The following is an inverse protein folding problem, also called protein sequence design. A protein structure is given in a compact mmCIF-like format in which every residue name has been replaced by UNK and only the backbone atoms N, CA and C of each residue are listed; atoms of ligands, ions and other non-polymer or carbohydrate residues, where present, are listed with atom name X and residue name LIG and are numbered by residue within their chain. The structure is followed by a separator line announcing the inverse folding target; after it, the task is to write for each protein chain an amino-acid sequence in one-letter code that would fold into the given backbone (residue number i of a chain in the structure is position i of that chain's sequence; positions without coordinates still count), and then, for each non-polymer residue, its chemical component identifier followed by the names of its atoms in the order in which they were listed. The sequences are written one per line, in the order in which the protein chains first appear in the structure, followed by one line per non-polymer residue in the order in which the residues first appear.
data_IF_088163776330
#
_entry.id   IF_088163776330
#
_cell.length_a   1.000
_cell.length_b   1.000
_cell.length_c   1.000
_cell.angle_alpha   90.00
_cell.angle_beta   90.00
_cell.angle_gamma   90.00
#
_symmetry.space_group_name_H-M   'P 1'
#
loop_
_entity.id
_entity.type
_entity.pdbx_description
1 polymer ?
#
# COMPACT_ATOMS: atom_id res chain seq x y z
N UNK A 1 7.31 18.69 18.64
CA UNK A 1 6.65 16.76 18.36
C UNK A 1 7.66 16.48 18.35
N UNK A 2 8.00 15.26 18.81
CA UNK A 2 9.00 14.39 18.84
C UNK A 2 8.16 13.75 17.58
N UNK A 3 8.85 13.19 16.91
CA UNK A 3 9.00 12.63 15.44
C UNK A 3 8.99 11.22 15.96
N UNK A 4 7.87 10.58 16.45
CA UNK A 4 7.48 9.01 16.50
C UNK A 4 8.48 8.30 15.55
N UNK A 5 9.35 7.48 15.67
CA UNK A 5 9.76 6.60 14.59
C UNK A 5 8.93 5.91 13.73
N UNK A 6 8.74 6.10 12.79
CA UNK A 6 7.91 4.89 11.96
C UNK A 6 8.13 3.40 11.99
N UNK A 7 6.31 3.05 12.19
CA UNK A 7 6.35 2.03 13.05
C UNK A 7 6.71 1.42 11.13
N UNK A 8 7.43 0.55 11.29
CA UNK A 8 7.23 -0.35 9.79
C UNK A 8 7.03 -1.92 9.93
N UNK A 9 5.90 -2.25 9.26
CA UNK A 9 5.73 -3.34 8.41
C UNK A 9 6.12 -4.17 7.28
N UNK A 10 6.57 -5.60 7.20
CA UNK A 10 6.54 -6.20 6.15
C UNK A 10 5.56 -6.63 6.03
N UNK A 11 4.83 -6.75 4.45
CA UNK A 11 4.22 -7.10 3.88
C UNK A 11 4.45 -8.38 3.26
N UNK A 12 4.37 -10.05 3.18
CA UNK A 12 4.52 -11.02 3.19
C UNK A 12 3.78 -11.87 2.03
N UNK A 13 4.34 -12.34 0.92
CA UNK A 13 2.93 -13.56 0.03
C UNK A 13 1.80 -12.49 -0.22
N UNK A 14 0.65 -13.24 -0.57
CA UNK A 14 -0.43 -12.82 -1.25
C UNK A 14 -1.40 -11.71 -0.01
N UNK A 15 -1.94 -10.71 -0.80
CA UNK A 15 -2.13 -9.78 -0.60
C UNK A 15 -3.41 -9.30 -1.20
N UNK A 16 -4.79 -9.82 -0.54
CA UNK A 16 -6.08 -9.43 -0.47
C UNK A 16 -7.51 -9.00 0.53
N UNK A 17 -8.43 -9.04 0.78
CA UNK A 17 -9.30 -8.81 1.79
C UNK A 17 -8.99 -9.38 2.88
N UNK A 18 -8.27 -10.91 3.49
CA UNK A 18 -8.24 -11.20 5.08
C UNK A 18 -6.56 -10.17 5.28
N UNK A 19 -5.67 -10.32 4.39
CA UNK A 19 -4.61 -9.34 4.95
C UNK A 19 -4.48 -8.20 4.85
N UNK A 20 -5.84 -7.80 3.77
CA UNK A 20 -6.26 -5.75 4.00
C UNK A 20 -6.84 -5.47 5.29
N UNK A 21 -7.98 -6.16 6.34
CA UNK A 21 -9.19 -6.29 6.99
C UNK A 21 -7.71 -6.32 8.53
N UNK A 22 -6.91 -7.53 8.79
CA UNK A 22 -5.69 -7.55 9.96
C UNK A 22 -5.10 -6.32 9.68
N UNK A 23 -4.57 -5.47 8.71
CA UNK A 23 -4.02 -4.29 8.24
C UNK A 23 -4.30 -3.40 8.96
N UNK A 24 -5.80 -3.18 8.54
CA UNK A 24 -6.92 -1.82 8.74
C UNK A 24 -7.04 -2.12 10.21
N UNK A 25 -7.54 -3.29 11.23
CA UNK A 25 -7.58 -3.24 12.48
C UNK A 25 -6.21 -3.00 13.28
N UNK A 26 -4.71 -3.57 12.48
CA UNK A 26 -3.86 -2.79 13.49
C UNK A 26 -3.69 -1.47 13.29
N UNK A 27 -3.99 -0.69 12.13
CA UNK A 27 -3.36 0.85 11.87
C UNK A 27 -4.23 1.22 13.19
N UNK A 28 -5.88 1.30 13.14
CA UNK A 28 -6.45 1.44 14.28
C UNK A 28 -5.41 1.26 15.55
N UNK A 29 -4.93 -0.43 15.66
CA UNK A 29 -4.63 0.03 17.16
C UNK A 29 -3.70 0.47 17.77
N UNK A 30 -2.95 0.95 16.38
CA UNK A 30 -1.48 2.06 16.58
C UNK A 30 -1.57 3.30 16.67
N UNK A 31 -3.01 3.63 15.81
CA UNK A 31 -3.47 5.21 16.13
C UNK A 31 -3.84 5.09 17.37
N UNK A 32 -4.69 4.47 17.81
CA UNK A 32 -5.17 4.39 19.46
C UNK A 32 -3.64 4.71 20.34
N UNK A 33 -2.42 3.89 19.87
CA UNK A 33 -1.71 4.22 21.13
C UNK A 33 -0.57 5.32 20.83
N UNK A 34 -1.02 6.28 19.92
CA UNK A 34 -0.12 7.64 19.30
C UNK A 34 0.84 7.42 18.17
N UNK A 35 0.90 6.17 17.40
CA UNK A 35 1.45 5.90 16.06
C UNK A 35 1.06 7.35 15.26
N UNK A 36 1.59 8.10 15.00
CA UNK A 36 0.86 8.78 13.42
C UNK A 36 1.77 8.15 12.38
N UNK A 37 2.39 7.32 12.25
CA UNK A 37 3.70 7.17 11.14
C UNK A 37 3.59 6.08 10.96
N UNK A 38 3.23 4.87 9.79
CA UNK A 38 3.36 4.26 9.35
C UNK A 38 4.11 3.49 8.27
N UNK A 39 5.18 2.65 7.71
CA UNK A 39 5.68 2.50 6.63
C UNK A 39 5.28 0.64 6.29
N UNK A 40 4.90 0.42 5.67
CA UNK A 40 4.24 -0.40 4.57
C UNK A 40 5.76 -1.09 3.66
N UNK A 41 6.14 -2.07 4.27
CA UNK A 41 7.33 -2.41 3.36
C UNK A 41 6.59 -3.76 2.49
N UNK A 42 6.59 -3.54 0.69
CA UNK A 42 6.59 -4.92 0.47
C UNK A 42 7.05 -5.41 -0.65
N UNK A 43 8.51 -5.47 -0.33
CA UNK A 43 9.38 -6.15 -1.20
C UNK A 43 9.10 -8.04 -1.20
N UNK A 44 8.41 -8.39 -0.22
CA UNK A 44 7.93 -10.17 0.04
C UNK A 44 6.82 -10.38 -0.18
N UNK A 45 6.22 -9.20 -0.85
CA UNK A 45 4.87 -9.88 -1.84
C UNK A 45 4.89 -10.60 -3.21
N UNK A 46 3.95 -11.21 -2.80
CA UNK A 46 4.07 -12.24 -4.03
C UNK A 46 3.14 -11.57 -5.27
N UNK A 47 1.86 -11.32 -4.67
CA UNK A 47 0.89 -10.65 -5.58
C UNK A 47 -0.47 -10.25 -4.20
N UNK A 48 -0.61 -9.26 -5.28
CA UNK A 48 -2.09 -8.03 -4.45
C UNK A 48 -3.16 -8.53 -5.62
N UNK A 49 -4.26 -8.66 -5.27
CA UNK A 49 -5.52 -8.41 -5.67
C UNK A 49 -6.14 -7.51 -5.72
N UNK A 50 -7.90 -7.44 -6.15
CA UNK A 50 -8.17 -6.08 -6.21
C UNK A 50 -8.58 -5.35 -4.62
N UNK A 51 -8.84 -5.94 -3.86
CA UNK A 51 -8.96 -5.98 -2.69
C UNK A 51 -8.14 -5.52 -1.98
N UNK A 52 -6.71 -6.03 -2.06
CA UNK A 52 -5.14 -5.67 -1.80
C UNK A 52 -4.66 -4.35 -2.01
N UNK A 53 -5.27 -3.66 -3.33
CA UNK A 53 -4.50 -2.40 -3.96
C UNK A 53 -5.80 -1.51 -3.58
N UNK A 54 -7.03 -1.40 -3.83
CA UNK A 54 -8.04 -0.84 -3.15
C UNK A 54 -7.64 -0.74 -1.44
N UNK A 55 -7.38 -1.57 -0.74
CA UNK A 55 -7.21 -1.40 0.99
C UNK A 55 -5.82 -0.39 1.08
N UNK A 56 -4.93 -0.85 -0.06
CA UNK A 56 -3.47 -0.23 0.44
C UNK A 56 -3.31 1.26 -0.38
N UNK A 57 -4.70 1.63 -1.13
CA UNK A 57 -4.89 3.32 -1.58
C UNK A 57 -5.89 4.14 -0.34
N UNK A 58 -6.65 3.16 0.16
CA UNK A 58 -7.34 3.69 1.31
C UNK A 58 -6.53 3.84 2.38
N UNK A 59 -6.10 2.87 2.79
CA UNK A 59 -4.38 3.34 3.68
C UNK A 59 -3.67 4.56 3.55
N UNK A 60 -3.26 4.92 2.33
CA UNK A 60 -2.68 5.55 1.68
C UNK A 60 -3.10 7.10 1.76
N UNK A 61 -4.52 7.15 1.40
CA UNK A 61 -4.96 8.15 1.43
C UNK A 61 -5.12 9.00 3.23
N UNK A 62 -4.73 8.20 4.49
CA UNK A 62 -4.72 8.41 5.50
C UNK A 62 -6.05 8.56 6.42
N UNK A 63 -6.92 7.78 6.18
CA UNK A 63 -8.68 8.28 7.09
C UNK A 63 -7.88 8.06 8.48
N UNK A 64 -7.67 9.12 9.15
CA UNK A 64 -7.76 9.22 10.66
C UNK A 64 -6.43 9.92 11.47
N UNK A 65 -5.33 10.69 10.79
CA UNK A 65 -4.14 11.41 10.67
C UNK A 65 -3.26 10.49 10.86
N UNK A 66 -2.90 9.05 10.77
CA UNK A 66 -1.78 8.42 10.15
C UNK A 66 -1.59 9.18 9.04
N UNK A 67 0.01 9.27 8.69
CA UNK A 67 0.46 9.28 7.50
C UNK A 67 0.98 7.28 7.36
N UNK A 68 0.70 6.63 5.90
CA UNK A 68 0.86 5.47 5.46
C UNK A 68 1.98 6.10 4.24
N UNK A 69 2.86 5.21 4.33
CA UNK A 69 3.80 5.12 3.11
C UNK A 69 4.00 3.76 2.81
N UNK A 70 4.30 3.44 1.76
CA UNK A 70 4.42 2.82 0.46
C UNK A 70 5.79 2.25 0.06
N UNK A 71 6.77 1.57 0.50
CA UNK A 71 7.91 0.65 -0.42
C UNK A 71 7.86 -0.38 -0.77
N UNK A 72 8.75 -0.78 -1.56
CA UNK A 72 8.90 -2.19 -2.28
C UNK A 72 7.68 -2.56 -3.33
N UNK A 73 6.90 -1.33 -3.67
CA UNK A 73 5.96 -2.10 -4.56
C UNK A 73 6.39 -2.02 -5.75
N UNK A 74 5.78 -2.76 -6.68
CA UNK A 74 6.63 -2.98 -8.09
C UNK A 74 5.10 -3.58 -8.95
N UNK A 75 5.62 -3.42 -10.03
CA UNK A 75 4.61 -3.33 -11.13
C UNK A 75 4.46 -5.33 -11.00
N UNK A 76 5.11 -6.05 -11.00
CA UNK A 76 4.78 -7.17 -10.98
C UNK A 76 3.95 -8.05 -9.71
N UNK A 77 4.03 -7.06 -8.40
CA UNK A 77 3.01 -7.54 -7.56
C UNK A 77 1.83 -7.44 -7.73
N UNK A 78 1.11 -6.63 -8.93
CA UNK A 78 -0.33 -6.58 -9.50
C UNK A 78 -0.38 -6.84 -11.08
N UNK A 79 0.52 -7.28 -11.92
CA UNK A 79 0.39 -8.27 -12.66
C UNK A 79 -0.97 -9.33 -12.83
N UNK A 80 -1.26 -10.05 -11.97
CA UNK A 80 -2.26 -10.74 -11.76
C UNK A 80 -3.58 -10.00 -12.44
N UNK A 81 -3.76 -9.01 -11.19
CA UNK A 81 -5.23 -8.28 -11.21
C UNK A 81 -4.76 -7.51 -12.68
N UNK A 82 -3.86 -7.04 -12.80
CA UNK A 82 -4.27 -6.49 -14.46
C UNK A 82 -4.37 -7.56 -15.44
N UNK A 83 -3.65 -8.13 -15.70
CA UNK A 83 -4.13 -9.10 -16.67
C UNK A 83 -5.58 -9.98 -16.69
N UNK A 84 -6.06 -10.26 -15.34
CA UNK A 84 -7.56 -10.80 -14.89
C UNK A 84 -8.26 -8.98 -15.40
N UNK A 85 -7.94 -8.11 -15.70
CA UNK A 85 -9.26 -7.03 -15.69
C UNK A 85 -9.59 -6.71 -17.28
N UNK A 86 -11.01 -5.97 -16.96
CA UNK A 86 -11.41 -5.78 -18.29
C UNK A 86 -10.91 -4.24 -19.20
N UNK A 87 -10.61 -5.03 -20.32
CA UNK A 87 -9.99 -3.48 -21.10
C UNK A 87 -10.20 -1.99 -20.49
N UNK A 88 -11.66 -1.72 -20.14
CA UNK A 88 -12.57 -0.62 -19.92
C UNK A 88 -11.75 0.00 -18.00
N UNK A 89 -11.27 -0.91 -17.27
CA UNK A 89 -10.92 -0.65 -16.38
C UNK A 89 -9.32 -0.51 -15.76
N UNK A 90 -8.81 -1.41 -17.06
CA UNK A 90 -7.15 -0.92 -17.02
C UNK A 90 -6.58 0.31 -17.47
N UNK A 91 -6.97 1.27 -18.01
CA UNK A 91 -6.37 2.30 -17.43
C UNK A 91 -6.67 2.89 -16.02
N UNK A 92 -7.49 2.93 -15.15
CA UNK A 92 -8.07 3.46 -13.78
C UNK A 92 -7.41 2.36 -13.30
N UNK A 93 -6.81 0.97 -13.52
CA UNK A 93 -6.03 0.52 -12.22
C UNK A 93 -4.69 0.77 -12.89
N UNK A 94 -4.37 0.94 -14.04
CA UNK A 94 -2.86 1.49 -13.92
C UNK A 94 -2.30 2.53 -12.93
N UNK A 95 -3.11 3.53 -13.45
CA UNK A 95 -2.93 4.71 -12.48
C UNK A 95 -3.27 4.50 -10.90
N UNK A 96 -4.20 3.70 -10.52
CA UNK A 96 -4.27 3.24 -8.89
C UNK A 96 -2.70 2.33 -8.85
N UNK A 97 -2.17 1.35 -9.29
CA UNK A 97 -1.08 0.97 -9.14
C UNK A 97 0.43 1.83 -9.44
N UNK A 98 0.36 2.97 -10.06
CA UNK A 98 1.40 3.88 -10.22
C UNK A 98 1.28 4.67 -9.30
N UNK A 99 0.47 4.89 -8.37
CA UNK A 99 0.34 5.78 -7.30
C UNK A 99 1.07 5.22 -5.88
N UNK A 100 0.94 3.44 -5.71
CA UNK A 100 2.15 3.11 -5.25
C UNK A 100 3.21 2.55 -5.10
N UNK A 101 3.32 2.88 -6.21
CA UNK A 101 5.01 2.90 -7.27
C UNK A 101 5.63 3.72 -6.19
N UNK A 102 7.28 3.23 -6.27
CA UNK A 102 7.94 4.66 -6.11
C UNK A 102 8.36 5.47 -6.92
N UNK A 103 7.88 6.69 -6.64
CA UNK A 103 8.04 8.08 -7.81
C UNK A 103 9.84 7.59 -8.38
N UNK A 104 9.88 7.88 -9.67
CA UNK A 104 10.97 8.55 -10.24
C UNK A 104 11.68 9.14 -9.40
N UNK A 105 12.88 9.27 -8.97
CA UNK A 105 13.85 10.38 -8.61
C UNK A 105 13.83 11.25 -9.75
N UNK A 106 13.43 12.38 -9.14
CA UNK A 106 13.59 13.98 -10.17
C UNK A 106 15.07 13.88 -10.21
N UNK A 107 14.99 13.47 -12.27
CA UNK A 107 16.26 13.50 -12.63
C UNK A 107 17.47 14.71 -12.50
N UNK A 108 17.70 14.91 -11.82
CA UNK A 108 19.43 15.86 -11.12
C UNK A 108 20.28 15.94 -12.51
N UNK A 109 19.43 16.87 -13.49
CA UNK A 109 20.39 17.55 -14.40
C UNK A 109 20.27 18.75 -14.51
#
# INVERSE_FOLDING_TARGET
MDATTPRTIVLAGPIGAPEMLSLANYCEHLERGGQTDLHLNMAAVTHCGREGLDGLLALVAGPGGMTVTVDGAKWRHFMQLLGAAPIVEMQGLCDSVRTLLPRPAPDLS
#
